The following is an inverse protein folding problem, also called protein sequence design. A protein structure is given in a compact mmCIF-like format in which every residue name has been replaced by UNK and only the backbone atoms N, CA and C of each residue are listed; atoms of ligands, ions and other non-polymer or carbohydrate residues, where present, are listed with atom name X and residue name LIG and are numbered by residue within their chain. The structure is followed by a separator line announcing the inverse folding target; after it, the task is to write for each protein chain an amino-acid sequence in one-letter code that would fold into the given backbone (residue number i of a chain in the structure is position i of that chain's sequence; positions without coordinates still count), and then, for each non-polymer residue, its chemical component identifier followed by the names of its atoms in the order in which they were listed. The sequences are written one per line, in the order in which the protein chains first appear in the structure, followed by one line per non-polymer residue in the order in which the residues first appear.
data_IF_638724977721
#
_entry.id   IF_638724977721
#
_cell.length_a   1.000
_cell.length_b   1.000
_cell.length_c   1.000
_cell.angle_alpha   90.00
_cell.angle_beta   90.00
_cell.angle_gamma   90.00
#
_symmetry.space_group_name_H-M   'P 1'
#
loop_
_entity.id
_entity.type
_entity.pdbx_description
1 polymer ?
#
# COMPACT_ATOMS: atom_id res chain seq x y z
N UNK A 1 14.18 33.75 5.26
CA UNK A 1 13.71 33.55 6.76
C UNK A 1 12.26 33.35 6.20
N UNK A 2 11.59 32.90 6.78
CA UNK A 2 10.05 32.03 6.28
C UNK A 2 9.81 32.00 4.95
N UNK A 3 9.89 30.79 4.60
CA UNK A 3 8.96 30.50 3.08
C UNK A 3 7.59 30.23 3.41
N UNK A 4 6.67 31.01 2.48
CA UNK A 4 5.10 30.87 2.96
C UNK A 4 4.74 29.67 3.25
N UNK A 5 4.04 29.50 4.21
CA UNK A 5 3.20 28.00 4.52
C UNK A 5 1.75 28.34 4.49
N UNK A 6 1.44 29.42 4.25
CA UNK A 6 -0.11 29.76 4.38
C UNK A 6 -1.61 29.41 3.32
N UNK A 7 -0.61 28.88 2.14
CA UNK A 7 -1.68 28.65 0.67
C UNK A 7 -2.37 27.26 0.73
N UNK A 8 -1.72 25.77 1.61
CA UNK A 8 -2.77 24.38 1.79
C UNK A 8 -3.79 24.58 2.99
N UNK A 9 -4.37 25.91 3.45
CA UNK A 9 -5.64 25.46 3.94
C UNK A 9 -7.22 25.50 2.98
N UNK A 10 -7.04 25.60 1.53
CA UNK A 10 -7.98 25.88 0.94
C UNK A 10 -8.73 24.41 0.22
N UNK A 11 -8.25 23.57 0.22
CA UNK A 11 -8.43 22.07 0.11
C UNK A 11 -8.95 21.27 0.76
N UNK A 12 -9.92 21.53 2.05
CA UNK A 12 -10.72 20.05 2.55
C UNK A 12 -10.74 19.13 1.29
N UNK A 13 -9.41 18.61 0.92
CA UNK A 13 -9.17 17.21 0.02
C UNK A 13 -10.45 16.20 0.91
N UNK A 14 -11.32 15.86 0.30
CA UNK A 14 -12.45 15.06 0.68
C UNK A 14 -11.72 13.69 0.68
N UNK A 15 -11.34 13.10 1.83
CA UNK A 15 -10.71 12.01 2.33
C UNK A 15 -11.80 10.87 1.57
N UNK A 16 -11.63 10.70 0.38
CA UNK A 16 -12.08 9.18 -0.63
C UNK A 16 -12.39 8.54 0.62
N UNK A 17 -13.43 8.43 0.57
CA UNK A 17 -13.91 6.52 1.69
C UNK A 17 -12.88 5.70 0.79
N UNK A 18 -12.59 4.05 2.18
CA UNK A 18 -12.23 3.29 1.39
C UNK A 18 -12.46 2.81 0.47
N UNK A 19 -13.79 2.80 0.65
CA UNK A 19 -14.85 1.84 -0.31
C UNK A 19 -14.81 2.65 -2.16
N UNK A 20 -14.74 3.64 -1.62
CA UNK A 20 -14.35 4.86 -2.96
C UNK A 20 -13.03 4.58 -3.77
N UNK A 21 -11.99 4.76 -2.94
CA UNK A 21 -10.58 4.34 -3.14
C UNK A 21 -10.66 2.69 -3.66
N UNK A 22 -11.18 1.55 -2.88
CA UNK A 22 -11.02 0.46 -3.77
C UNK A 22 -12.23 -0.45 -4.96
N UNK A 23 -13.30 0.99 -5.20
CA UNK A 23 -14.46 0.42 -6.07
C UNK A 23 -14.11 -0.25 -7.44
N UNK A 24 -12.84 0.07 -7.80
CA UNK A 24 -12.43 -0.54 -9.13
C UNK A 24 -11.13 -1.31 -8.81
N UNK A 25 -10.61 -1.84 -7.68
CA UNK A 25 -9.76 -2.86 -7.78
C UNK A 25 -9.83 -4.44 -7.49
N UNK A 26 -9.52 -5.13 -8.60
CA UNK A 26 -9.26 -6.36 -8.12
C UNK A 26 -8.79 -7.23 -6.94
N UNK A 27 -10.00 -8.03 -6.17
CA UNK A 27 -9.14 -8.63 -5.27
C UNK A 27 -7.50 -9.39 -5.53
N UNK A 28 -6.40 -9.35 -4.49
CA UNK A 28 -5.23 -10.12 -4.63
C UNK A 28 -5.63 -11.21 -3.97
N UNK A 29 -5.48 -12.58 -5.20
CA UNK A 29 -5.97 -13.97 -5.13
C UNK A 29 -4.93 -14.61 -4.21
N UNK A 30 -3.69 -14.21 -4.74
CA UNK A 30 -2.66 -14.72 -4.15
C UNK A 30 -1.17 -14.10 -4.78
N UNK A 31 -0.30 -14.33 -3.94
CA UNK A 31 1.02 -13.28 -4.44
C UNK A 31 1.64 -13.22 -5.66
N UNK A 32 1.54 -14.36 -6.37
CA UNK A 32 1.46 -14.42 -7.61
C UNK A 32 0.61 -13.21 -8.99
N UNK A 33 -0.43 -12.66 -8.04
CA UNK A 33 -1.19 -11.45 -8.60
C UNK A 33 -0.42 -10.00 -8.20
N UNK A 34 0.24 -10.42 -7.66
CA UNK A 34 1.03 -9.15 -6.81
C UNK A 34 2.38 -8.85 -7.99
N UNK A 35 3.31 -9.96 -8.17
CA UNK A 35 3.76 -9.78 -9.31
C UNK A 35 2.95 -9.52 -10.53
N UNK A 36 1.73 -9.45 -11.06
CA UNK A 36 1.56 -9.26 -12.08
C UNK A 36 1.09 -7.50 -12.24
N UNK A 37 0.38 -7.41 -11.19
CA UNK A 37 0.27 -6.04 -10.95
C UNK A 37 1.23 -4.58 -10.85
N UNK A 38 2.58 -5.44 -11.48
CA UNK A 38 3.91 -4.67 -11.26
C UNK A 38 4.19 -4.14 -10.04
N UNK A 39 3.63 -4.35 -8.92
CA UNK A 39 4.04 -3.95 -7.24
C UNK A 39 5.60 -4.04 -7.06
N UNK A 40 5.79 -5.24 -7.88
CA UNK A 40 7.19 -5.84 -7.33
C UNK A 40 8.28 -5.80 -8.45
N UNK A 41 9.28 -5.68 -8.19
CA UNK A 41 10.76 -5.61 -9.19
C UNK A 41 10.81 -7.39 -8.96
N UNK A 42 11.58 -7.70 -9.76
CA UNK A 42 12.38 -8.80 -9.87
C UNK A 42 12.96 -9.41 -8.78
N UNK A 43 12.33 -10.09 -8.21
CA UNK A 43 12.75 -11.22 -6.74
C UNK A 43 12.09 -10.63 -5.33
N UNK A 44 12.06 -9.50 -5.22
CA UNK A 44 11.08 -7.95 -4.40
C UNK A 44 9.89 -9.05 -3.50
N UNK A 45 9.18 -9.66 -4.52
CA UNK A 45 8.00 -10.33 -3.87
C UNK A 45 8.29 -11.93 -2.85
N UNK A 46 9.22 -12.51 -3.50
CA UNK A 46 9.34 -13.18 -2.54
C UNK A 46 10.29 -12.93 -1.50
N UNK A 47 11.49 -12.05 -1.34
CA UNK A 47 11.69 -11.44 0.21
C UNK A 47 11.00 -11.14 0.59
N UNK A 48 9.48 -10.16 0.18
CA UNK A 48 8.39 -9.33 0.97
C UNK A 48 7.80 -10.75 1.61
N UNK A 49 7.84 -11.36 1.07
CA UNK A 49 6.42 -13.16 1.60
C UNK A 49 7.60 -13.65 2.34
N UNK A 50 9.18 -14.03 2.53
CA UNK A 50 9.85 -14.13 3.58
C UNK A 50 9.75 -13.42 4.63
N UNK A 51 9.83 -12.24 4.70
CA UNK A 51 9.21 -11.21 5.81
C UNK A 51 8.18 -11.16 6.39
N UNK A 52 6.63 -11.29 5.79
CA UNK A 52 5.91 -11.57 6.33
C UNK A 52 5.37 -12.72 6.88
N UNK A 53 5.82 -13.87 6.74
CA UNK A 53 6.28 -15.03 7.03
C UNK A 53 7.01 -15.50 8.26
N UNK A 54 8.06 -14.69 8.44
CA UNK A 54 8.41 -13.96 9.63
C UNK A 54 7.57 -13.32 10.85
N UNK A 55 7.37 -12.18 10.42
CA UNK A 55 6.23 -11.62 11.10
C UNK A 55 5.21 -12.28 11.68
N UNK A 56 4.55 -13.14 11.31
CA UNK A 56 3.42 -13.98 11.26
C UNK A 56 3.65 -15.04 12.53
N UNK A 57 5.22 -15.55 12.26
CA UNK A 57 5.41 -16.26 13.41
C UNK A 57 5.86 -16.37 14.46
N UNK A 58 6.43 -14.66 14.51
CA UNK A 58 6.50 -13.77 15.56
C UNK A 58 5.50 -13.38 16.42
N UNK A 59 3.99 -13.28 16.07
CA UNK A 59 3.15 -13.02 16.31
C UNK A 59 2.36 -14.64 16.90
N UNK A 60 2.68 -15.15 16.51
CA UNK A 60 2.15 -16.56 17.02
C UNK A 60 3.01 -17.61 17.91
N UNK A 61 4.00 -16.61 18.57
CA UNK A 61 4.69 -17.02 19.89
C UNK A 61 4.51 -16.19 20.97
#
# INVERSE_FOLDING_TARGET
MTADNAEHSGRRRAVASLDELFRGSVPVGSAEDLAKDGVFDEGELEEFLADLGALRRADLA
#
